data_IF_803969452285
#
_entry.id   IF_803969452285
#
_cell.length_a   1.000
_cell.length_b   1.000
_cell.length_c   1.000
_cell.angle_alpha   90.00
_cell.angle_beta   90.00
_cell.angle_gamma   90.00
#
_symmetry.space_group_name_H-M   'P 1'
#
loop_
_entity.id
_entity.type
_entity.pdbx_description
1 polymer ?
#
# COMPACT_ATOMS: atom_id res chain seq x y z
N UNK A 1 -12.67 -4.14 -3.28
CA UNK A 1 -12.25 -2.84 -3.62
C UNK A 1 -12.18 -2.49 -2.15
N UNK A 2 -11.08 -1.39 -2.24
CA UNK A 2 -10.94 -1.00 -0.71
C UNK A 2 -10.81 0.50 -0.49
N UNK A 3 -11.57 1.35 0.21
CA UNK A 3 -11.45 2.49 -0.04
C UNK A 3 -11.83 3.47 1.48
N UNK A 4 -10.84 4.82 1.43
CA UNK A 4 -11.11 5.31 2.68
C UNK A 4 -12.41 6.88 2.47
N UNK A 5 -13.05 6.61 1.64
CA UNK A 5 -13.95 7.82 0.66
C UNK A 5 -12.98 8.50 0.21
N UNK A 6 -11.54 8.84 0.09
CA UNK A 6 -11.01 9.74 -1.09
C UNK A 6 -9.86 8.90 -1.96
N UNK A 7 -9.19 7.60 -1.68
CA UNK A 7 -8.59 6.79 -2.13
C UNK A 7 -9.50 5.32 -2.16
N UNK A 8 -9.02 4.57 -3.40
CA UNK A 8 -9.39 3.50 -3.39
C UNK A 8 -8.39 2.29 -4.30
N UNK A 9 -8.05 0.94 -4.19
CA UNK A 9 -7.99 0.30 -4.49
C UNK A 9 -8.32 -1.13 -5.01
N UNK A 10 -8.05 -2.26 -6.04
CA UNK A 10 -8.43 -3.60 -6.06
C UNK A 10 -7.33 -4.44 -4.44
N UNK A 11 -8.43 -5.22 -3.83
CA UNK A 11 -7.58 -5.88 -3.03
C UNK A 11 -8.01 -7.55 -3.27
N UNK A 12 -6.85 -7.95 -3.58
CA UNK A 12 -6.92 -9.48 -3.74
C UNK A 12 -7.13 -10.04 -2.24
N UNK A 13 -8.14 -10.96 -1.65
CA UNK A 13 -8.37 -11.78 -1.02
C UNK A 13 -8.95 -13.54 -1.40
N UNK A 14 -8.52 -14.50 -0.71
CA UNK A 14 -8.88 -15.88 -0.71
C UNK A 14 -8.66 -16.70 0.19
N UNK A 15 -9.72 -17.02 0.68
CA UNK A 15 -11.17 -17.08 0.27
C UNK A 15 -11.60 -15.50 1.30
N UNK A 16 -12.76 -14.92 0.08
CA UNK A 16 -13.02 -13.80 0.80
C UNK A 16 -14.42 -13.59 1.65
N UNK A 17 -13.94 -14.08 2.72
CA UNK A 17 -14.95 -13.80 4.08
C UNK A 17 -15.76 -12.59 4.16
N UNK A 18 -15.42 -11.13 4.10
CA UNK A 18 -15.54 -10.13 4.06
C UNK A 18 -16.90 -9.50 2.93
N UNK A 19 -17.51 -8.51 4.07
CA UNK A 19 -19.01 -8.54 3.36
C UNK A 19 -18.68 -7.16 2.60
N UNK A 20 -19.48 -6.70 1.66
CA UNK A 20 -19.60 -5.35 1.23
C UNK A 20 -19.56 -4.71 2.30
N UNK A 21 -18.93 -3.15 2.51
CA UNK A 21 -19.38 -2.64 3.59
C UNK A 21 -18.47 -2.98 5.09
N UNK A 22 -18.20 -3.90 4.86
CA UNK A 22 -17.10 -4.10 6.03
C UNK A 22 -16.24 -3.27 6.50
N UNK A 23 -15.38 -2.77 7.46
CA UNK A 23 -14.21 -2.20 8.23
C UNK A 23 -13.41 -3.19 8.14
N UNK A 24 -12.19 -2.62 7.15
CA UNK A 24 -10.79 -3.43 7.50
C UNK A 24 -9.70 -2.53 8.32
N UNK A 25 -9.66 -3.47 9.60
CA UNK A 25 -8.41 -2.57 10.20
C UNK A 25 -7.05 -2.90 10.26
N UNK A 26 -7.13 -4.08 9.73
CA UNK A 26 -5.85 -4.95 9.13
C UNK A 26 -5.11 -4.13 7.80
N UNK A 27 -3.91 -4.05 7.86
CA UNK A 27 -3.17 -3.48 6.75
C UNK A 27 -3.62 -4.15 5.45
N UNK A 28 -3.04 -3.73 4.76
CA UNK A 28 -3.45 -4.59 3.09
C UNK A 28 -1.80 -4.51 3.01
N UNK A 29 -1.75 -5.95 2.52
CA UNK A 29 0.13 -6.79 2.07
C UNK A 29 0.06 -6.09 0.57
N UNK A 30 1.78 -5.88 0.61
CA UNK A 30 2.21 -5.62 -0.67
C UNK A 30 2.63 -6.54 -0.89
N UNK A 31 2.52 -7.76 -2.09
CA UNK A 31 2.94 -8.63 -3.18
C UNK A 31 3.88 -8.46 -3.88
N UNK A 32 5.04 -8.26 -4.29
CA UNK A 32 5.65 -8.37 -5.16
C UNK A 32 5.82 -6.78 -5.64
N UNK A 33 6.55 -5.97 -4.54
CA UNK A 33 6.74 -4.77 -4.58
C UNK A 33 8.26 -4.37 -5.41
N UNK A 34 7.98 -3.13 -5.88
CA UNK A 34 9.58 -3.22 -6.68
C UNK A 34 10.22 -2.09 -5.20
N UNK A 35 11.82 -1.50 -6.28
CA UNK A 35 12.07 -1.25 -4.99
C UNK A 35 11.99 0.08 -4.63
N UNK A 36 11.56 0.29 -2.96
CA UNK A 36 11.26 1.67 -2.08
C UNK A 36 12.08 2.55 -2.33
N UNK A 37 11.64 3.98 -2.80
CA UNK A 37 12.62 4.98 -2.58
C UNK A 37 12.16 5.95 -2.02
N UNK A 38 12.91 7.26 -1.56
CA UNK A 38 12.00 8.65 -1.42
C UNK A 38 11.11 9.23 -2.32
N UNK A 39 9.80 9.80 -2.45
CA UNK A 39 9.21 10.27 -3.12
C UNK A 39 9.81 11.67 -3.13
N UNK A 40 9.92 12.65 -4.37
CA UNK A 40 10.22 13.78 -4.66
C UNK A 40 8.43 14.42 -4.63
N UNK A 41 7.58 13.98 -4.70
CA UNK A 41 5.75 14.49 -4.85
C UNK A 41 5.68 14.06 -2.81
N UNK A 42 5.05 14.72 -2.38
CA UNK A 42 4.72 14.47 -1.38
C UNK A 42 3.02 14.49 -1.35
N UNK A 43 2.30 14.15 -2.13
CA UNK A 43 1.13 13.94 -2.56
C UNK A 43 0.82 12.31 -2.56
N UNK A 44 0.32 12.02 -1.31
CA UNK A 44 -0.03 10.41 -1.37
C UNK A 44 -1.03 9.87 -2.26
N UNK A 45 -0.80 9.04 -3.10
CA UNK A 45 -1.49 8.06 -4.26
C UNK A 45 -1.49 6.85 -4.40
N UNK A 46 -2.71 6.08 -5.04
CA UNK A 46 -2.71 4.89 -5.61
C UNK A 46 -3.01 4.89 -6.70
N UNK A 47 -2.19 5.05 -7.69
CA UNK A 47 -2.39 4.89 -8.88
C UNK A 47 -2.10 4.06 -9.78
N UNK A 48 -3.52 3.29 -10.24
CA UNK A 48 -3.77 1.58 -10.61
C UNK A 48 -2.88 1.93 -12.27
N UNK A 49 -1.73 0.89 -12.65
CA UNK A 49 -1.13 1.29 -13.82
C UNK A 49 -2.02 -0.24 -14.54
N UNK A 50 -3.06 -0.03 -15.63
CA UNK A 50 -3.81 -0.64 -15.74
C UNK A 50 -2.99 -1.43 -17.30
N UNK A 51 -2.14 -0.45 -17.57
CA UNK A 51 -1.24 -1.60 -18.82
C UNK A 51 -0.48 -2.60 -18.61
N UNK A 52 0.08 -2.80 -17.26
CA UNK A 52 0.84 -4.20 -16.39
C UNK A 52 -0.21 -4.83 -16.01
N UNK A 53 -1.79 -4.65 -15.34
CA UNK A 53 -2.42 -5.32 -15.02
C UNK A 53 -3.64 -5.12 -13.95
N UNK A 54 -4.32 -5.46 -14.20
CA UNK A 54 -5.50 -4.58 -12.88
C UNK A 54 -5.32 -4.57 -11.25
N UNK A 55 -4.07 -5.24 -10.90
CA UNK A 55 -3.71 -5.37 -9.66
C UNK A 55 -2.86 -4.21 -9.39
N UNK A 56 -1.95 -3.86 -10.80
CA UNK A 56 -0.88 -3.25 -10.68
C UNK A 56 -0.89 -1.76 -9.63
N UNK A 57 -0.07 -1.04 -9.31
CA UNK A 57 -0.09 0.04 -8.39
C UNK A 57 1.41 0.43 -8.64
N UNK A 58 1.02 2.43 -9.19
CA UNK A 58 2.14 3.03 -8.21
C UNK A 58 1.57 3.23 -7.09
N UNK A 59 2.61 3.38 -5.94
CA UNK A 59 1.90 3.82 -5.11
C UNK A 59 3.18 5.35 -4.28
N UNK A 60 2.25 6.25 -3.88
CA UNK A 60 3.31 7.15 -3.13
C UNK A 60 2.17 7.50 -1.99
N UNK A 61 3.12 6.79 -0.77
CA UNK A 61 3.02 6.72 0.41
C UNK A 61 3.54 7.64 1.61
N UNK A 62 2.99 7.75 3.23
CA UNK A 62 3.90 8.13 4.10
C UNK A 62 3.92 7.23 4.75
N UNK A 63 5.25 6.66 5.41
CA UNK A 63 5.68 5.94 6.22
C UNK A 63 5.19 6.16 7.21
N UNK A 64 4.37 5.42 7.83
CA UNK A 64 3.67 4.97 9.16
C UNK A 64 4.25 4.44 10.68
N UNK A 65 5.42 3.26 10.04
CA UNK A 65 6.46 2.64 11.06
C UNK A 65 7.67 2.40 9.99
N UNK A 66 8.28 1.91 11.02
CA UNK A 66 9.78 2.07 10.61
C UNK A 66 10.02 0.40 11.71
N UNK A 67 10.42 -0.66 10.83
CA UNK A 67 11.39 -1.50 12.06
C UNK A 67 12.07 -2.20 11.23
N UNK A 68 13.12 -3.35 11.79
CA UNK A 68 14.54 -3.76 11.58
C UNK A 68 13.82 -4.75 10.53
N UNK A 69 13.00 -5.08 9.73
CA UNK A 69 12.79 -6.11 8.51
C UNK A 69 11.76 -5.70 7.42
N UNK A 70 10.69 -5.08 8.03
CA UNK A 70 9.70 -3.96 7.09
C UNK A 70 9.12 -3.01 7.28
N UNK A 71 8.46 -1.82 6.95
CA UNK A 71 7.75 -1.19 7.33
C UNK A 71 6.59 -1.01 7.05
N UNK A 72 5.79 -0.34 7.81
CA UNK A 72 4.27 -0.08 6.93
C UNK A 72 4.31 1.46 6.22
N UNK A 73 3.35 1.61 5.87
CA UNK A 73 3.09 3.03 4.83
C UNK A 73 2.19 3.45 4.90
N UNK A 74 1.15 4.75 4.55
CA UNK A 74 0.03 5.39 4.85
C UNK A 74 -0.24 5.99 3.38
N UNK A 75 -1.65 5.59 2.43
CA UNK A 75 -2.27 6.53 1.81
C UNK A 75 -3.37 6.95 2.35
N UNK A 76 -3.85 7.74 2.81
CA UNK A 76 -4.29 8.21 3.39
C UNK A 76 -5.52 7.83 4.59
N UNK A 77 -6.16 7.16 4.32
CA UNK A 77 -6.66 5.82 5.72
C UNK A 77 -6.56 4.57 5.34
N UNK A 78 -5.81 4.46 3.97
CA UNK A 78 -5.55 3.06 3.95
C UNK A 78 -4.25 2.73 3.98
N UNK A 79 -3.89 1.65 4.92
CA UNK A 79 -2.09 1.44 5.84
C UNK A 79 -1.97 0.21 4.54
N UNK A 80 -0.42 0.36 4.29
CA UNK A 80 -0.05 -1.09 3.44
C UNK A 80 1.26 -1.41 4.20
N UNK A 81 1.49 -2.70 4.20
CA UNK A 81 2.47 -3.30 4.78
C UNK A 81 3.31 -3.72 3.55
N UNK A 82 4.19 -5.02 4.28
CA UNK A 82 5.08 -6.06 3.32
C UNK A 82 5.97 -5.41 2.63
N UNK A 83 6.42 -4.41 2.93
CA UNK A 83 7.62 -3.42 2.27
C UNK A 83 9.03 -3.00 2.98
N UNK A 84 10.08 -3.42 2.10
CA UNK A 84 11.22 -3.13 2.59
C UNK A 84 11.62 -1.54 2.31
N UNK A 85 11.55 -0.75 3.35
CA UNK A 85 12.09 0.54 3.60
C UNK A 85 13.29 0.57 3.66
N UNK A 86 13.97 1.54 2.77
CA UNK A 86 15.28 1.90 2.79
C UNK A 86 15.84 2.25 4.43
N UNK A 87 17.10 1.91 4.46
CA UNK A 87 17.46 2.17 5.59
C UNK A 87 18.04 3.24 6.20
N UNK A 88 17.58 4.76 5.39
CA UNK A 88 17.96 6.19 5.90
C UNK A 88 16.27 6.67 5.94
N UNK A 89 14.79 6.12 5.85
CA UNK A 89 14.26 6.60 5.48
C UNK A 89 13.67 6.64 6.91
N UNK A 90 12.84 7.65 7.67
CA UNK A 90 12.01 7.63 8.80
C UNK A 90 10.48 7.73 8.89
N UNK A 91 10.14 7.47 10.24
CA UNK A 91 8.40 7.64 9.92
C UNK A 91 8.30 9.31 9.39
N UNK A 92 7.30 9.44 9.20
CA UNK A 92 6.54 10.79 8.24
C UNK A 92 7.20 11.26 6.85
N UNK A 93 7.96 10.21 6.18
CA UNK A 93 9.01 10.69 4.76
C UNK A 93 7.89 9.94 4.51
N UNK A 94 8.09 10.56 2.70
CA UNK A 94 7.14 10.09 1.89
C UNK A 94 7.98 8.87 1.04
N UNK A 95 6.96 8.46 0.69
CA UNK A 95 8.37 6.82 -0.64
C UNK A 95 7.29 7.12 -1.52
N UNK A 96 7.93 6.00 -2.59
CA UNK A 96 7.16 5.92 -3.76
C UNK A 96 7.77 4.36 -4.41
N UNK A 97 6.40 3.55 -4.94
CA UNK A 97 7.05 2.22 -5.33
C UNK A 97 6.20 1.63 -6.32
N UNK A 98 6.33 0.51 -7.02
CA UNK A 98 5.23 -0.01 -7.26
C UNK A 98 4.57 -1.33 -7.01
N UNK A 99 4.10 -2.05 -7.07
CA UNK A 99 3.24 -3.25 -6.09
C UNK A 99 2.20 -4.00 -7.65
N UNK A 100 2.67 -5.09 -7.33
CA UNK A 100 1.95 -5.87 -8.17
C UNK A 100 0.63 -6.32 -7.98
N UNK A 101 0.05 -6.69 -6.65
CA UNK A 101 -0.78 -7.14 -5.84
C UNK A 101 -1.00 -6.13 -4.66
N UNK A 102 -2.03 -5.99 -3.79
CA UNK A 102 -2.48 -5.99 -2.88
C UNK A 102 -3.39 -6.90 -1.92
N UNK A 103 -3.19 -7.22 -1.15
CA UNK A 103 -3.73 -8.47 -0.44
C UNK A 103 -4.35 -8.30 0.52
N UNK A 104 -5.69 -9.04 0.92
CA UNK A 104 -5.99 -8.78 2.28
C UNK A 104 -6.02 -10.34 2.83
N UNK A 105 -4.90 -10.20 4.24
CA UNK A 105 -4.17 -11.26 4.58
C UNK A 105 -5.67 -11.05 5.90
N UNK A 106 -6.53 -12.43 5.59
CA UNK A 106 -7.51 -12.67 6.65
C UNK A 106 -6.75 -13.83 7.80
#
# INVERSE_FOLDING_TARGET
MVTDGVHECIAFSHPCTLKIGASLDEPLHALDHGTVVRSSDHRESLRQQSRLGYFNYWVVARVASVSKKCGTVRVGGIIIDGIILPGDVAEGEVVEFSVERLDIIL
#
